data_IF_267458677017
#
_entry.id   IF_267458677017
#
_cell.length_a   1.000
_cell.length_b   1.000
_cell.length_c   1.000
_cell.angle_alpha   90.00
_cell.angle_beta   90.00
_cell.angle_gamma   90.00
#
_symmetry.space_group_name_H-M   'P 1'
#
loop_
_entity.id
_entity.type
_entity.pdbx_description
1 polymer ?
#
# COMPACT_ATOMS: atom_id res chain seq x y z
N UNK A 1 -9.80 -26.52 25.29
CA UNK A 1 -9.31 -25.27 24.53
C UNK A 1 -8.48 -25.73 22.96
N UNK A 2 -8.17 -27.33 23.56
CA UNK A 2 -7.50 -28.18 22.68
C UNK A 2 -8.00 -28.71 20.94
N UNK A 3 -9.51 -28.92 20.99
CA UNK A 3 -9.79 -29.55 19.75
C UNK A 3 -10.28 -28.44 18.74
N UNK A 4 -10.10 -27.02 19.21
CA UNK A 4 -10.37 -26.03 18.36
C UNK A 4 -8.83 -25.36 17.11
N UNK A 5 -8.12 -26.23 18.37
CA UNK A 5 -6.32 -26.23 17.42
C UNK A 5 -6.03 -26.60 16.81
N UNK A 6 -6.66 -28.36 16.58
CA UNK A 6 -6.29 -29.47 16.10
C UNK A 6 -6.85 -28.42 14.94
N UNK A 7 -8.46 -29.21 14.90
CA UNK A 7 -8.72 -28.65 13.56
C UNK A 7 -8.58 -27.75 12.29
N UNK A 8 -8.11 -26.72 13.36
CA UNK A 8 -7.23 -25.16 12.45
C UNK A 8 -5.86 -25.82 12.27
N UNK A 9 -5.28 -26.52 12.38
CA UNK A 9 -4.11 -27.28 11.72
C UNK A 9 -4.08 -28.25 10.82
N UNK A 10 -5.21 -28.96 10.69
CA UNK A 10 -5.74 -29.77 9.25
C UNK A 10 -6.54 -29.05 8.07
N UNK A 11 -7.43 -27.71 8.61
CA UNK A 11 -7.68 -27.11 7.55
C UNK A 11 -7.13 -25.67 7.26
N UNK A 12 -5.84 -24.92 7.75
CA UNK A 12 -5.44 -23.76 7.20
C UNK A 12 -4.46 -24.25 6.35
N UNK A 13 -3.43 -25.50 6.21
CA UNK A 13 -2.85 -25.74 5.21
C UNK A 13 -2.94 -25.94 3.86
N UNK A 14 -4.40 -27.30 3.43
CA UNK A 14 -4.86 -26.90 2.39
C UNK A 14 -5.62 -25.86 2.12
N UNK A 15 -6.38 -24.79 3.07
CA UNK A 15 -7.13 -23.94 2.19
C UNK A 15 -5.88 -22.65 1.84
N UNK A 16 -5.25 -22.73 2.68
CA UNK A 16 -3.90 -21.40 1.96
C UNK A 16 -2.92 -22.06 0.25
N UNK A 17 -3.04 -23.73 0.45
CA UNK A 17 -2.42 -23.92 -0.76
C UNK A 17 -3.21 -23.33 -2.09
N UNK A 18 -4.65 -23.19 -1.50
CA UNK A 18 -5.32 -23.10 -2.86
C UNK A 18 -5.39 -21.43 -2.69
N UNK A 19 -5.33 -20.81 -1.92
CA UNK A 19 -6.08 -19.22 -1.67
C UNK A 19 -4.52 -18.68 -2.06
N UNK A 20 -3.30 -18.77 -1.62
CA UNK A 20 -2.25 -18.82 -1.73
C UNK A 20 -1.86 -18.53 -3.02
N UNK A 21 -1.64 -19.34 -4.33
CA UNK A 21 -1.68 -19.16 -5.81
C UNK A 21 -2.97 -17.70 -6.10
N UNK A 22 -4.18 -17.86 -5.87
CA UNK A 22 -5.02 -17.02 -5.73
C UNK A 22 -4.58 -15.56 -5.98
N UNK A 23 -4.09 -15.14 -4.44
CA UNK A 23 -3.59 -14.05 -4.29
C UNK A 23 -2.34 -13.67 -4.48
N UNK A 24 -1.37 -14.74 -4.96
CA UNK A 24 -0.15 -14.32 -5.88
C UNK A 24 -0.81 -13.67 -7.19
N UNK A 25 -1.52 -14.69 -7.92
CA UNK A 25 -2.03 -14.25 -9.09
C UNK A 25 -3.07 -12.77 -8.81
N UNK A 26 -3.38 -12.94 -8.02
CA UNK A 26 -3.61 -11.27 -7.84
C UNK A 26 -3.24 -10.01 -7.62
N UNK A 27 -2.00 -10.25 -6.87
CA UNK A 27 -1.10 -9.43 -6.74
C UNK A 27 -0.05 -9.26 -7.70
N UNK A 28 0.38 -10.44 -8.71
CA UNK A 28 0.92 -10.60 -10.18
C UNK A 28 0.05 -9.45 -11.28
N UNK A 29 -1.15 -9.52 -11.30
CA UNK A 29 -2.01 -8.82 -12.03
C UNK A 29 -1.71 -7.30 -11.55
N UNK A 30 -2.10 -7.08 -10.47
CA UNK A 30 -1.50 -5.59 -9.75
C UNK A 30 -0.24 -4.98 -9.86
N UNK A 31 0.37 -5.69 -10.08
CA UNK A 31 1.96 -5.78 -10.21
C UNK A 31 1.84 -4.94 -11.76
N UNK A 32 1.75 -6.27 -12.37
CA UNK A 32 1.94 -6.20 -13.95
C UNK A 32 0.93 -4.13 -14.52
N UNK A 33 -0.26 -4.29 -13.94
CA UNK A 33 -1.45 -3.09 -13.56
C UNK A 33 -0.52 -1.64 -12.99
N UNK A 34 -0.20 -1.86 -12.12
CA UNK A 34 0.81 -0.65 -11.57
C UNK A 34 1.82 -0.73 -12.71
N UNK A 35 2.61 -1.34 -13.16
CA UNK A 35 3.87 -1.13 -13.76
C UNK A 35 3.40 -0.59 -15.41
N UNK A 36 2.40 -0.76 -15.62
CA UNK A 36 2.15 -0.92 -16.89
C UNK A 36 1.26 0.98 -16.97
N UNK A 37 0.14 1.22 -16.00
CA UNK A 37 -0.67 2.25 -15.71
C UNK A 37 0.50 3.42 -14.79
N UNK A 38 1.32 3.56 -14.32
CA UNK A 38 2.01 4.31 -13.89
C UNK A 38 1.63 5.51 -14.56
N UNK A 39 1.31 6.43 -13.83
CA UNK A 39 1.37 7.88 -14.13
C UNK A 39 2.61 8.66 -14.33
N UNK A 40 2.92 9.20 -14.63
CA UNK A 40 4.16 10.23 -14.86
C UNK A 40 3.64 11.62 -14.05
N UNK A 41 4.29 11.47 -12.79
CA UNK A 41 4.18 12.91 -11.98
C UNK A 41 5.10 14.08 -11.69
N UNK A 42 6.45 13.54 -12.73
CA UNK A 42 7.32 14.75 -13.07
C UNK A 42 6.76 16.01 -13.45
N UNK A 43 7.24 16.84 -12.51
CA UNK A 43 6.64 18.42 -12.78
C UNK A 43 4.98 18.68 -12.55
N UNK A 44 4.48 17.76 -11.92
CA UNK A 44 2.95 18.28 -11.33
C UNK A 44 2.81 18.87 -10.08
N UNK A 45 2.11 19.15 -9.51
CA UNK A 45 1.67 19.98 -8.94
C UNK A 45 0.69 19.49 -7.61
N UNK A 46 1.37 18.50 -6.54
CA UNK A 46 0.00 17.86 -5.53
C UNK A 46 0.36 18.60 -4.58
N UNK A 47 -1.16 18.60 -4.12
CA UNK A 47 -1.01 19.60 -2.70
C UNK A 47 -1.74 18.71 -1.39
N UNK A 48 -0.86 17.98 -0.24
CA UNK A 48 -1.27 17.50 0.73
C UNK A 48 -1.83 17.81 2.05
N UNK A 49 -3.20 17.55 2.70
CA UNK A 49 -3.33 18.25 3.82
C UNK A 49 -3.08 17.50 4.50
N UNK A 50 -2.74 17.20 5.79
CA UNK A 50 -2.65 16.34 7.38
C UNK A 50 -1.24 15.75 6.79
N UNK A 51 -0.61 16.76 6.15
CA UNK A 51 1.02 15.98 5.56
C UNK A 51 1.88 15.15 6.88
N UNK A 52 1.55 16.02 8.13
CA UNK A 52 2.91 15.54 9.36
C UNK A 52 2.58 14.32 10.03
N UNK A 53 1.89 13.54 9.16
CA UNK A 53 1.44 12.00 9.82
C UNK A 53 0.21 11.20 9.54
N UNK A 54 0.44 10.13 9.19
CA UNK A 54 -0.22 9.05 9.27
C UNK A 54 -0.43 8.57 7.43
N UNK A 55 -1.72 8.58 7.26
CA UNK A 55 -1.72 8.24 5.59
C UNK A 55 -1.21 9.65 4.81
N UNK A 56 -1.46 10.95 5.27
CA UNK A 56 -0.47 11.81 4.43
C UNK A 56 0.61 12.02 4.07
N UNK A 57 1.02 11.69 5.46
CA UNK A 57 2.66 11.43 5.69
C UNK A 57 3.32 10.35 4.46
N UNK A 58 2.64 9.29 4.27
CA UNK A 58 3.31 8.27 3.53
C UNK A 58 2.60 8.38 2.03
N UNK A 59 1.67 9.57 1.84
CA UNK A 59 1.00 9.99 0.36
C UNK A 59 2.51 10.59 -0.26
N UNK A 60 2.65 11.99 0.98
CA UNK A 60 3.85 12.86 0.53
C UNK A 60 5.16 11.82 0.07
N UNK A 61 5.14 11.04 0.62
CA UNK A 61 6.97 10.16 0.39
C UNK A 61 6.62 9.14 -1.09
N UNK A 62 4.89 8.73 -1.07
CA UNK A 62 5.12 8.30 -2.63
C UNK A 62 5.03 9.18 -3.47
N UNK A 63 4.92 10.16 -3.31
CA UNK A 63 4.78 11.20 -4.41
C UNK A 63 6.39 12.02 -4.52
N UNK A 64 6.38 12.58 -3.65
CA UNK A 64 7.78 13.00 -3.65
C UNK A 64 9.02 11.31 -4.32
N UNK A 65 8.96 10.41 -4.37
CA UNK A 65 9.42 9.06 -5.03
C UNK A 65 9.27 9.37 -6.67
N UNK A 66 8.20 10.04 -7.00
CA UNK A 66 7.85 10.21 -8.66
C UNK A 66 7.79 11.57 -9.08
N UNK A 67 8.70 12.27 -8.44
CA UNK A 67 9.39 13.55 -8.86
C UNK A 67 7.84 14.64 -8.90
N UNK A 68 6.95 14.37 -8.38
CA UNK A 68 5.97 15.47 -8.00
C UNK A 68 5.91 17.05 -7.20
N UNK A 69 5.96 18.02 -7.85
CA UNK A 69 6.17 18.87 -7.48
C UNK A 69 5.61 19.57 -6.14
N UNK A 70 5.75 18.75 -4.24
CA UNK A 70 4.96 18.15 -3.03
C UNK A 70 4.66 20.73 -2.33
N UNK A 71 3.40 20.46 -2.12
CA UNK A 71 2.50 21.35 -1.19
C UNK A 71 1.90 20.92 -0.13
N UNK A 72 2.73 20.85 1.42
CA UNK A 72 2.26 20.14 2.27
C UNK A 72 1.83 21.21 3.39
N UNK A 73 0.61 20.75 3.62
CA UNK A 73 -0.13 21.55 4.84
C UNK A 73 -0.55 20.59 5.79
N UNK A 74 0.40 21.39 7.01
CA UNK A 74 -0.31 20.55 8.23
C UNK A 74 -0.19 21.81 9.59
N UNK A 75 -0.86 21.74 10.68
CA UNK A 75 -1.17 22.35 11.50
C UNK A 75 0.31 22.14 12.62
N UNK A 76 1.57 21.70 12.15
CA UNK A 76 2.84 20.87 12.65
C UNK A 76 3.42 21.25 12.11
N UNK A 77 4.37 22.48 12.10
CA UNK A 77 5.70 22.87 11.36
C UNK A 77 6.76 22.26 11.33
N UNK A 78 6.93 21.69 12.59
CA UNK A 78 8.52 20.54 13.13
C UNK A 78 8.23 19.44 12.85
N UNK A 79 7.09 19.03 12.54
CA UNK A 79 6.62 17.92 11.83
C UNK A 79 6.69 17.31 10.14
N UNK A 80 6.36 18.58 9.97
CA UNK A 80 6.99 18.78 8.14
C UNK A 80 8.15 18.13 7.69
#
# INVERSE_FOLDING_TARGET
>A
MAPFNTILIWVVPPASLVAWPTLCFINACEWVYNSIYSENMEDKVVIITGASSGIGEQIAYEYAKRRANLLLIARREKRL
#
